data_IF_737922569337
#
_entry.id   IF_737922569337
#
_cell.length_a   1.000
_cell.length_b   1.000
_cell.length_c   1.000
_cell.angle_alpha   90.00
_cell.angle_beta   90.00
_cell.angle_gamma   90.00
#
_symmetry.space_group_name_H-M   'P 1'
#
loop_
_entity.id
_entity.type
_entity.pdbx_description
1 polymer ?
#
# COMPACT_ATOMS: atom_id res chain seq x y z
N UNK A 1 -9.32 -8.24 3.18
CA UNK A 1 -8.98 -7.03 2.82
C UNK A 1 -9.58 -6.74 1.63
N UNK A 2 -9.96 -5.04 1.74
CA UNK A 2 -10.50 -4.81 0.24
C UNK A 2 -9.56 -3.44 0.02
N UNK A 3 -8.80 -3.22 -1.45
CA UNK A 3 -8.32 -2.13 -1.14
C UNK A 3 -9.07 -1.45 -2.67
N UNK A 4 -9.06 -0.23 -2.43
CA UNK A 4 -10.00 1.08 -3.16
C UNK A 4 -8.72 1.76 -4.31
N UNK A 5 -8.26 1.81 -5.31
CA UNK A 5 -7.74 2.93 -5.82
C UNK A 5 -8.36 3.91 -7.21
N UNK A 6 -8.00 4.67 -7.77
CA UNK A 6 -8.60 5.53 -8.61
C UNK A 6 -8.49 5.23 -10.21
N UNK A 7 -7.16 3.70 -10.20
CA UNK A 7 -6.50 2.84 -11.53
C UNK A 7 -8.01 2.30 -12.04
N UNK A 8 -7.95 2.21 -13.13
CA UNK A 8 -9.39 1.43 -14.01
C UNK A 8 -9.16 -0.48 -13.50
N UNK A 9 -10.05 -0.86 -13.55
CA UNK A 9 -10.44 -2.36 -13.52
C UNK A 9 -9.09 -3.63 -13.73
N UNK A 10 -8.69 -2.86 -15.11
CA UNK A 10 -7.63 -3.84 -15.98
C UNK A 10 -6.44 -3.33 -15.78
N UNK A 11 -6.09 -2.11 -14.61
CA UNK A 11 -4.83 -1.68 -14.27
C UNK A 11 -4.52 -2.74 -12.83
N UNK A 12 -5.87 -2.58 -12.03
CA UNK A 12 -5.89 -3.45 -10.79
C UNK A 12 -5.70 -4.54 -10.80
N UNK A 13 -6.03 -5.41 -11.82
CA UNK A 13 -6.15 -6.43 -12.57
C UNK A 13 -4.53 -7.01 -12.76
N UNK A 14 -4.21 -6.25 -13.40
CA UNK A 14 -2.52 -6.43 -13.87
C UNK A 14 -1.25 -6.32 -13.09
N UNK A 15 -2.07 -5.58 -11.86
CA UNK A 15 -1.16 -5.46 -10.40
C UNK A 15 -0.90 -6.82 -9.68
N UNK A 16 -2.45 -7.20 -9.62
CA UNK A 16 -2.93 -8.55 -8.92
C UNK A 16 -2.54 -9.25 -9.50
N UNK A 17 -1.75 -9.79 -10.85
CA UNK A 17 -1.31 -10.37 -12.00
C UNK A 17 0.07 -10.56 -11.51
N UNK A 18 0.72 -9.53 -11.39
CA UNK A 18 1.92 -9.24 -11.11
C UNK A 18 2.37 -9.57 -9.59
N UNK A 19 1.87 -9.15 -8.84
CA UNK A 19 2.17 -9.30 -7.28
C UNK A 19 1.65 -10.49 -6.52
N UNK A 20 0.92 -10.72 -6.94
CA UNK A 20 -0.11 -12.42 -6.40
C UNK A 20 -0.61 -11.98 -5.15
N UNK A 21 -0.86 -10.76 -5.58
CA UNK A 21 -1.95 -9.89 -4.07
C UNK A 21 -2.94 -10.79 -3.76
N UNK A 22 -3.17 -11.07 -2.48
CA UNK A 22 -4.37 -11.59 -2.05
C UNK A 22 -6.05 -11.32 -1.68
N UNK A 23 -5.91 -9.60 -2.40
CA UNK A 23 -6.79 -8.92 -2.00
C UNK A 23 -7.78 -8.45 -3.29
N UNK A 24 -9.13 -8.06 -2.89
CA UNK A 24 -9.88 -7.90 -3.82
C UNK A 24 -9.78 -6.34 -3.76
N UNK A 25 -10.07 -5.67 -5.18
CA UNK A 25 -9.75 -4.49 -5.49
C UNK A 25 -11.29 -3.52 -5.95
N UNK A 26 -11.32 -2.31 -5.70
CA UNK A 26 -12.71 -1.71 -6.08
C UNK A 26 -11.76 -0.26 -7.21
N UNK A 27 -12.54 -0.01 -7.91
CA UNK A 27 -11.85 1.03 -8.88
C UNK A 27 -12.48 1.68 -9.00
N UNK A 28 -12.76 2.80 -8.24
CA UNK A 28 -13.12 5.00 -7.96
C UNK A 28 -12.80 5.53 -8.73
N UNK A 29 -12.25 5.43 -10.24
CA UNK A 29 -11.58 6.79 -11.11
C UNK A 29 -12.75 7.68 -10.65
N UNK A 30 -11.81 8.89 -9.84
CA UNK A 30 -12.76 10.22 -9.30
C UNK A 30 -13.04 10.14 -8.35
N UNK A 31 -12.95 8.91 -7.29
CA UNK A 31 -13.28 9.36 -5.64
C UNK A 31 -14.64 8.85 -6.05
N UNK A 32 -15.77 9.24 -6.51
CA UNK A 32 -17.04 9.54 -6.15
C UNK A 32 -17.51 8.56 -5.53
N UNK A 33 -17.55 7.41 -5.87
CA UNK A 33 -18.08 5.95 -4.75
C UNK A 33 -17.45 5.93 -3.20
N UNK A 34 -16.54 6.33 -2.82
CA UNK A 34 -15.91 6.12 -2.17
C UNK A 34 -14.65 7.14 -1.51
N UNK A 35 -13.59 7.08 -1.90
CA UNK A 35 -12.76 8.24 -1.92
C UNK A 35 -13.17 9.21 -1.00
N UNK A 36 -14.18 9.86 -1.71
CA UNK A 36 -14.99 11.51 -1.35
C UNK A 36 -15.93 11.21 -0.30
N UNK A 37 -16.59 9.98 -0.37
CA UNK A 37 -17.91 10.08 0.76
C UNK A 37 -16.97 9.59 1.91
N UNK A 38 -15.72 8.61 1.80
CA UNK A 38 -15.14 8.57 2.98
C UNK A 38 -13.72 10.00 3.26
N UNK A 39 -13.47 10.85 2.91
CA UNK A 39 -13.21 12.02 3.11
C UNK A 39 -11.81 12.02 2.58
N UNK A 40 -10.95 10.73 1.45
CA UNK A 40 -9.98 10.49 1.47
C UNK A 40 -9.45 10.98 0.20
N UNK A 41 -10.26 12.25 -0.38
CA UNK A 41 -10.15 12.54 -1.81
C UNK A 41 -8.99 13.71 -1.56
N UNK A 42 -8.02 14.28 -2.45
CA UNK A 42 -7.73 15.41 -1.95
C UNK A 42 -8.13 16.18 -3.27
N UNK A 43 -8.49 17.46 -3.26
CA UNK A 43 -9.28 18.25 -4.60
C UNK A 43 -8.35 18.84 -5.49
N UNK A 44 -7.25 19.27 -4.60
CA UNK A 44 -5.93 20.10 -4.97
C UNK A 44 -4.95 19.22 -5.99
N UNK A 45 -4.83 18.56 -5.52
CA UNK A 45 -4.29 17.21 -5.92
C UNK A 45 -4.84 16.23 -7.22
N UNK A 46 -6.37 16.01 -6.62
CA UNK A 46 -6.91 14.61 -7.87
C UNK A 46 -6.47 13.70 -7.12
N UNK A 47 -6.27 13.71 -6.27
CA UNK A 47 -5.88 11.99 -6.32
C UNK A 47 -6.50 11.93 -4.52
N UNK A 48 -6.36 10.35 -4.00
CA UNK A 48 -6.62 9.68 -3.01
C UNK A 48 -5.42 9.56 -2.21
N UNK A 49 -6.02 10.45 -1.12
CA UNK A 49 -4.76 10.24 -0.29
C UNK A 49 -4.97 8.53 0.67
N UNK A 50 -3.68 7.96 1.09
CA UNK A 50 -4.08 6.94 1.75
C UNK A 50 -4.93 6.83 3.14
N UNK A 51 -5.58 6.04 2.98
CA UNK A 51 -6.80 5.77 4.74
C UNK A 51 -6.75 4.59 4.15
N UNK A 52 -6.66 3.91 5.83
CA UNK A 52 -6.99 3.00 6.50
C UNK A 52 -8.09 2.76 7.23
N UNK A 53 -8.97 1.84 6.40
CA UNK A 53 -10.30 1.60 7.54
C UNK A 53 -10.23 0.69 8.53
N UNK A 54 -10.68 -0.21 9.84
CA UNK A 54 -11.09 -0.87 10.11
C UNK A 54 -12.88 -1.01 10.40
N UNK A 55 -13.43 -1.92 9.57
CA UNK A 55 -14.95 -2.07 9.49
C UNK A 55 -15.52 -3.06 10.50
N UNK A 56 -16.06 -3.32 11.72
CA UNK A 56 -16.68 -4.63 11.92
C UNK A 56 -18.17 -4.81 11.33
N UNK A 57 -18.22 -6.09 11.42
CA UNK A 57 -19.22 -6.75 10.69
C UNK A 57 -20.60 -5.71 10.46
N UNK A 58 -20.95 -5.69 11.64
CA UNK A 58 -22.28 -4.25 12.26
C UNK A 58 -22.39 -3.25 11.11
N UNK A 59 -21.36 -2.93 10.48
CA UNK A 59 -20.76 -1.83 10.21
C UNK A 59 -20.11 -0.31 10.67
N UNK A 60 -19.92 -0.42 11.70
CA UNK A 60 -19.22 0.21 12.67
C UNK A 60 -17.53 0.30 12.43
N UNK A 61 -17.49 1.35 12.22
CA UNK A 61 -15.68 1.89 12.35
C UNK A 61 -15.16 1.52 13.70
N UNK A 62 -14.22 1.09 13.54
CA UNK A 62 -13.06 0.80 14.84
C UNK A 62 -11.54 1.23 14.78
N UNK A 63 -11.42 1.55 13.21
CA UNK A 63 -10.17 2.42 13.20
C UNK A 63 -10.34 3.54 11.87
N UNK A 64 -9.28 4.05 12.35
CA UNK A 64 -9.56 5.24 10.89
C UNK A 64 -7.93 5.94 11.12
N UNK A 65 -7.40 5.69 9.77
CA UNK A 65 -6.28 6.79 9.93
C UNK A 65 -6.40 6.84 8.57
N UNK A 66 -6.25 8.33 8.18
CA UNK A 66 -6.09 9.28 6.76
C UNK A 66 -4.72 9.70 7.28
N UNK A 67 -3.57 9.60 5.87
CA UNK A 67 -2.56 9.54 5.49
C UNK A 67 -2.40 11.43 5.11
N UNK A 68 -1.38 12.15 5.36
CA UNK A 68 -1.48 13.29 5.04
C UNK A 68 -1.66 12.91 3.18
N UNK A 69 -0.04 12.36 2.91
CA UNK A 69 0.14 12.23 1.72
C UNK A 69 0.72 10.50 1.57
N UNK A 70 1.45 10.26 0.08
CA UNK A 70 1.44 8.60 -0.09
C UNK A 70 2.49 7.95 0.08
N UNK A 71 3.93 9.03 1.24
CA UNK A 71 4.77 9.14 2.01
C UNK A 71 4.60 8.70 3.40
N UNK A 72 3.74 9.30 4.47
CA UNK A 72 2.88 9.29 5.38
C UNK A 72 2.10 7.95 5.39
N UNK A 73 2.70 6.70 5.45
CA UNK A 73 2.09 5.41 6.07
C UNK A 73 1.42 5.22 7.45
N UNK A 74 0.34 4.35 7.38
CA UNK A 74 0.30 4.05 8.97
C UNK A 74 0.68 3.19 9.25
N UNK A 75 1.30 3.05 10.60
CA UNK A 75 2.12 2.00 11.63
C UNK A 75 1.36 0.86 11.65
N UNK A 76 1.07 -0.20 11.30
CA UNK A 76 0.88 -1.63 11.30
C UNK A 76 0.28 -2.07 12.40
N UNK A 77 1.11 -1.38 13.27
CA UNK A 77 0.66 -2.48 14.84
C UNK A 77 -0.65 -1.84 15.64
N UNK A 78 -1.24 -0.36 15.13
CA UNK A 78 -2.42 0.09 15.42
C UNK A 78 -3.94 -0.79 14.69
N UNK A 79 -3.40 -0.80 13.18
CA UNK A 79 -4.17 -1.00 12.20
C UNK A 79 -4.60 -2.89 12.82
N UNK A 80 -3.06 -3.89 12.66
CA UNK A 80 -3.46 -4.96 13.17
C UNK A 80 -4.25 -5.35 14.46
N UNK A 81 -4.26 -4.59 15.57
CA UNK A 81 -4.65 -4.65 17.18
C UNK A 81 -6.25 -3.95 16.69
N UNK A 82 -6.63 -3.38 15.93
CA UNK A 82 -7.66 -2.99 15.68
C UNK A 82 -9.01 -4.44 14.88
N UNK A 83 -7.91 -4.59 13.90
CA UNK A 83 -8.08 -5.99 13.47
C UNK A 83 -8.83 -7.47 14.39
N UNK A 84 -7.60 -7.42 15.39
CA UNK A 84 -7.96 -8.34 16.50
C UNK A 84 -8.73 -8.11 17.07
N UNK A 85 -9.14 -7.23 17.81
CA UNK A 85 -9.93 -6.81 18.79
C UNK A 85 -11.59 -6.91 18.21
N UNK A 86 -11.71 -7.27 17.02
CA UNK A 86 -13.09 -8.18 15.97
C UNK A 86 -13.33 -9.44 16.72
N UNK A 87 -11.88 -9.61 17.18
CA UNK A 87 -12.27 -11.69 17.83
C UNK A 87 -12.74 -12.56 16.45
N UNK A 88 -12.82 -12.32 15.54
CA UNK A 88 -13.18 -12.76 14.34
C UNK A 88 -12.36 -13.78 13.76
N UNK A 89 -12.80 -15.17 13.61
CA UNK A 89 -11.72 -16.39 13.20
C UNK A 89 -10.84 -15.63 11.85
N UNK A 90 -9.82 -15.86 11.68
CA UNK A 90 -8.70 -16.09 10.41
C UNK A 90 -9.09 -16.70 9.32
N UNK A 91 -9.34 -15.84 8.00
CA UNK A 91 -9.41 -16.67 7.05
C UNK A 91 -8.17 -16.40 6.04
N UNK A 92 -7.92 -17.70 5.23
CA UNK A 92 -6.74 -17.31 4.05
C UNK A 92 -7.42 -16.89 2.60
N UNK A 93 -6.71 -15.53 2.46
CA UNK A 93 -7.34 -15.26 1.54
C UNK A 93 -6.34 -15.84 0.40
N UNK A 94 -6.91 -15.96 -0.60
CA UNK A 94 -6.21 -16.72 -2.17
C UNK A 94 -6.39 -15.22 -3.34
N UNK A 95 -5.24 -15.48 -4.23
CA UNK A 95 -5.40 -14.61 -5.37
C UNK A 95 -6.88 -14.76 -6.14
N UNK A 96 -6.72 -12.81 -5.77
CA UNK A 96 -8.30 -12.39 -6.70
C UNK A 96 -8.23 -12.11 -8.04
N UNK A 97 -8.65 -12.51 -8.50
CA UNK A 97 -8.77 -11.67 -10.01
C UNK A 97 -10.18 -11.50 -10.40
N UNK A 98 -10.66 -10.22 -11.18
CA UNK A 98 -11.92 -10.09 -11.14
C UNK A 98 -12.45 -10.44 -12.81
N UNK A 99 -13.26 -10.82 -12.86
CA UNK A 99 -14.08 -12.47 -13.86
C UNK A 99 -14.30 -10.97 -14.83
N UNK A 100 -13.94 -11.45 -16.24
CA UNK A 100 -14.40 -10.43 -17.24
C UNK A 100 -13.40 -9.63 -17.72
N UNK A 101 -12.42 -9.64 -16.72
CA UNK A 101 -11.52 -8.43 -17.05
C UNK A 101 -9.91 -9.16 -17.85
N UNK A 102 -9.42 -8.31 -18.73
CA UNK A 102 -8.36 -8.81 -19.16
C UNK A 102 -7.11 -7.64 -18.35
N UNK A 103 -6.32 -8.24 -17.69
CA UNK A 103 -5.19 -7.85 -17.31
C UNK A 103 -4.33 -6.95 -18.03
N UNK A 104 -4.33 -5.64 -17.54
CA UNK A 104 -3.38 -4.50 -18.23
C UNK A 104 -1.97 -3.99 -17.54
N UNK A 105 -0.84 -3.82 -18.17
CA UNK A 105 -0.25 -2.80 -17.30
C UNK A 105 -0.10 -1.94 -17.17
N UNK A 106 0.25 -0.98 -16.24
CA UNK A 106 -0.05 0.80 -16.51
C UNK A 106 1.56 0.74 -17.53
N UNK A 107 1.57 1.71 -18.28
CA UNK A 107 3.33 2.77 -18.44
C UNK A 107 3.45 2.93 -17.43
N UNK A 108 2.92 3.36 -16.29
CA UNK A 108 3.52 3.80 -14.94
C UNK A 108 3.51 2.54 -14.01
N UNK A 109 3.39 1.30 -14.13
CA UNK A 109 3.55 0.13 -13.75
C UNK A 109 4.74 0.05 -12.83
N UNK A 110 4.94 0.27 -11.14
CA UNK A 110 6.01 -0.09 -10.56
C UNK A 110 6.34 -1.97 -10.99
N UNK A 111 7.12 -2.00 -11.89
CA UNK A 111 7.33 -3.50 -11.80
C UNK A 111 8.61 -4.04 -10.73
N UNK A 112 8.30 -5.40 -10.28
CA UNK A 112 9.57 -6.20 -9.45
C UNK A 112 10.67 -6.18 -9.88
N UNK A 113 11.14 -6.11 -11.10
CA UNK A 113 12.56 -5.36 -11.48
C UNK A 113 13.09 -4.04 -10.86
N UNK A 114 12.07 -3.64 -10.91
CA UNK A 114 12.26 -2.18 -10.34
C UNK A 114 12.25 -1.71 -9.02
N UNK A 115 11.71 -2.98 -8.20
CA UNK A 115 11.81 -2.89 -6.68
C UNK A 115 13.13 -2.29 -5.94
N UNK A 116 14.05 -2.92 -6.53
CA UNK A 116 14.95 -2.94 -5.73
C UNK A 116 15.83 -2.31 -5.47
N UNK A 117 15.75 -1.16 -6.53
CA UNK A 117 17.01 -0.45 -7.35
C UNK A 117 15.99 1.41 -6.70
N UNK A 118 14.94 0.77 -6.63
CA UNK A 118 13.86 1.99 -5.85
C UNK A 118 14.20 2.15 -4.20
N UNK A 119 14.06 1.08 -3.79
CA UNK A 119 14.25 1.15 -1.67
C UNK A 119 15.77 1.06 -1.55
N UNK A 120 16.21 1.04 -2.66
CA UNK A 120 17.75 0.74 -2.43
C UNK A 120 18.34 2.77 -2.27
N UNK A 121 17.94 3.19 -3.43
CA UNK A 121 17.76 4.62 -3.85
C UNK A 121 17.19 5.71 -2.38
N UNK A 122 15.58 4.73 -1.33
CA UNK A 122 15.29 5.56 -0.67
C UNK A 122 16.07 5.48 0.66
N UNK A 123 16.72 4.13 0.93
CA UNK A 123 18.01 4.08 1.65
C UNK A 123 19.04 4.79 1.50
N UNK A 124 19.67 4.68 0.88
CA UNK A 124 20.85 5.94 0.37
C UNK A 124 20.87 7.22 0.82
N UNK A 125 19.49 7.67 0.28
CA UNK A 125 19.38 9.13 0.21
C UNK A 125 18.39 9.58 1.50
N UNK A 126 18.04 8.78 2.26
CA UNK A 126 17.52 8.67 3.82
C UNK A 126 19.24 8.70 4.67
N UNK A 127 20.04 8.01 4.43
CA UNK A 127 20.83 7.69 4.95
C UNK A 127 21.97 9.00 4.99
N UNK A 128 22.19 9.84 3.68
CA UNK A 128 22.54 10.91 3.34
C UNK A 128 21.66 12.41 3.61
N UNK A 129 20.27 12.10 4.28
CA UNK A 129 19.83 12.90 4.89
C UNK A 129 19.95 13.15 6.37
N UNK A 130 20.10 12.05 6.96
CA UNK A 130 19.92 11.91 8.24
C UNK A 130 21.29 12.50 8.74
N UNK A 131 22.41 11.95 8.08
CA UNK A 131 23.91 13.15 8.65
C UNK A 131 23.85 14.58 8.77
N UNK A 132 22.85 15.54 7.88
CA UNK A 132 22.51 16.76 7.54
C UNK A 132 21.26 17.39 8.32
N UNK A 133 20.38 16.37 8.94
CA UNK A 133 19.37 16.88 9.57
C UNK A 133 19.88 17.60 11.43
N UNK A 134 19.62 18.64 11.27
CA UNK A 134 20.30 19.30 12.55
C UNK A 134 18.98 18.87 13.61
N UNK A 135 17.39 19.30 13.17
CA UNK A 135 16.88 18.42 14.42
C UNK A 135 16.82 16.91 14.74
N UNK A 136 16.86 16.57 15.57
CA UNK A 136 16.38 15.28 16.08
C UNK A 136 15.13 14.58 15.84
N UNK A 137 13.95 15.28 15.75
CA UNK A 137 12.82 14.88 15.09
C UNK A 137 12.80 14.51 13.59
N UNK A 138 13.34 15.50 12.92
CA UNK A 138 13.43 15.12 12.13
C UNK A 138 14.56 14.22 11.34
N UNK A 139 15.74 14.01 11.77
CA UNK A 139 16.58 12.72 11.66
C UNK A 139 15.91 11.60 11.94
N UNK A 140 15.13 11.49 13.30
CA UNK A 140 14.02 10.33 13.83
C UNK A 140 13.13 9.65 12.42
N UNK A 141 12.29 10.79 11.86
CA UNK A 141 11.63 10.31 10.83
C UNK A 141 12.45 9.79 9.55
N UNK A 142 13.43 10.70 9.03
CA UNK A 142 14.19 10.07 7.93
C UNK A 142 14.86 8.79 8.58
N UNK A 143 15.82 8.38 9.80
CA UNK A 143 15.80 7.10 10.01
C UNK A 143 14.65 6.31 9.84
N UNK A 144 13.24 6.35 10.30
CA UNK A 144 12.20 5.62 9.94
C UNK A 144 12.00 4.98 8.77
N UNK A 145 11.71 6.31 7.60
CA UNK A 145 12.01 6.02 6.28
C UNK A 145 13.32 5.08 6.06
N UNK A 146 14.00 4.82 6.34
CA UNK A 146 15.30 3.96 5.96
C UNK A 146 14.88 2.60 6.39
N UNK A 147 14.89 2.36 7.89
CA UNK A 147 14.01 1.22 8.39
C UNK A 147 13.45 0.39 7.54
N UNK A 148 12.16 1.30 7.09
CA UNK A 148 11.06 0.62 6.00
C UNK A 148 11.66 0.35 5.18
N UNK A 149 12.53 0.80 4.43
CA UNK A 149 13.11 0.68 3.14
C UNK A 149 13.60 -0.67 3.13
N UNK A 150 14.38 -0.82 4.11
CA UNK A 150 15.37 -1.90 4.86
C UNK A 150 14.11 -3.23 4.87
N UNK A 151 13.27 -3.38 5.35
CA UNK A 151 11.98 -4.29 5.63
C UNK A 151 11.73 -4.13 4.33
N UNK A 152 11.35 -3.79 3.35
CA UNK A 152 11.04 -3.91 2.49
C UNK A 152 11.87 -4.82 1.71
N UNK A 153 12.64 -4.28 1.22
CA UNK A 153 13.83 -4.88 0.61
C UNK A 153 14.25 -6.79 1.25
N UNK A 154 14.18 -7.05 2.40
CA UNK A 154 14.51 -8.32 3.00
C UNK A 154 12.76 -8.77 2.46
N UNK A 155 11.90 -8.27 3.03
CA UNK A 155 10.59 -9.03 2.32
C UNK A 155 10.63 -9.06 1.08
N UNK A 156 10.90 -8.42 0.07
CA UNK A 156 10.92 -8.51 -0.97
C UNK A 156 11.75 -9.88 -2.21
N UNK A 157 13.01 -9.88 -0.62
CA UNK A 157 13.79 -11.25 -1.30
C UNK A 157 13.21 -12.82 -1.04
N UNK A 158 12.36 -12.55 0.05
CA UNK A 158 11.60 -13.39 0.23
C UNK A 158 10.42 -13.77 -0.19
N UNK A 159 9.50 -12.89 -1.08
CA UNK A 159 8.69 -12.97 -2.10
C UNK A 159 9.29 -13.24 -3.36
N UNK A 160 10.46 -12.83 -3.86
CA UNK A 160 11.34 -13.25 -5.35
C UNK A 160 11.84 -14.85 -5.17
N UNK A 161 11.92 -15.37 -3.91
CA UNK A 161 12.05 -17.07 -3.62
C UNK A 161 10.67 -17.41 -4.31
N UNK A 162 9.75 -17.16 -3.11
CA UNK A 162 8.55 -17.86 -3.77
C UNK A 162 7.83 -17.30 -5.17
N UNK A 163 7.88 -16.85 -5.87
CA UNK A 163 8.11 -16.22 -7.29
C UNK A 163 9.27 -16.22 -8.07
N UNK A 164 9.72 -17.21 -8.37
CA UNK A 164 10.52 -17.20 -9.45
C UNK A 164 10.24 -16.62 -10.53
N UNK A 165 11.05 -16.10 -11.81
CA UNK A 165 10.92 -15.63 -12.53
C UNK A 165 10.25 -16.50 -14.10
N UNK A 166 9.57 -16.81 -14.61
CA UNK A 166 9.30 -17.78 -15.37
C UNK A 166 10.46 -18.14 -16.38
N UNK A 167 10.68 -19.20 -16.95
CA UNK A 167 12.16 -19.51 -17.56
C UNK A 167 12.07 -19.89 -18.84
#
# INVERSE_FOLDING_TARGET
MLLVSVDPPEVQAGMNATWHLPFRWVSDPGGERLARPLGAWDEDASLVRPLVLVVAPDGREVFRELSRDFTDRPDDEPVLTAVESLGLPARRSTAWQPEGVTPRASDRAFQPSSFVTYFRAIRFNTMALAERMVDDRDRREVEGERAMAESFLGTFDQWRAEHPPPR
#
